data_IF_578156976427
#
_entry.id   IF_578156976427
#
_cell.length_a   1.000
_cell.length_b   1.000
_cell.length_c   1.000
_cell.angle_alpha   90.00
_cell.angle_beta   90.00
_cell.angle_gamma   90.00
#
_symmetry.space_group_name_H-M   'P 1'
#
loop_
_entity.id
_entity.type
_entity.pdbx_description
1 polymer ?
#
# COMPACT_ATOMS: atom_id res chain seq x y z
N UNK A 1 -26.43 -1.58 0.76
CA UNK A 1 -25.07 -0.70 0.65
C UNK A 1 -23.98 -0.97 0.78
N UNK A 2 -23.41 -0.22 -0.49
CA UNK A 2 -22.09 -0.30 -0.50
C UNK A 2 -21.25 0.63 1.07
N UNK A 3 -21.01 -0.44 1.92
CA UNK A 3 -20.37 0.31 2.63
C UNK A 3 -21.19 1.32 3.81
N UNK A 4 -20.71 1.19 5.01
CA UNK A 4 -21.65 2.50 6.01
C UNK A 4 -21.47 4.06 5.77
N UNK A 5 -22.69 4.38 4.98
CA UNK A 5 -22.37 6.06 4.18
C UNK A 5 -21.88 6.70 4.50
N UNK A 6 -20.74 6.84 5.63
CA UNK A 6 -20.04 7.77 5.88
C UNK A 6 -18.30 7.39 5.97
N UNK A 7 -18.28 6.33 4.61
CA UNK A 7 -17.02 6.35 5.20
C UNK A 7 -16.06 6.28 3.91
N UNK A 8 -15.05 6.84 3.69
CA UNK A 8 -14.29 7.00 2.33
C UNK A 8 -13.50 5.81 1.94
N UNK A 9 -13.75 5.17 0.74
CA UNK A 9 -12.70 4.51 -0.28
C UNK A 9 -11.45 5.47 -0.25
N UNK A 10 -10.22 5.16 0.15
CA UNK A 10 -9.23 6.09 -0.43
C UNK A 10 -8.18 4.96 -1.51
N UNK A 11 -8.62 3.77 -1.61
CA UNK A 11 -7.54 3.19 -2.79
C UNK A 11 -8.79 2.35 -3.46
N UNK A 12 -7.88 2.06 -4.75
CA UNK A 12 -8.65 1.01 -5.42
C UNK A 12 -7.27 0.00 -6.61
N UNK A 13 -7.48 -1.12 -6.72
CA UNK A 13 -6.30 -2.18 -7.73
C UNK A 13 -6.62 -2.93 -8.21
N UNK A 14 -6.42 -3.22 -9.56
CA UNK A 14 -6.70 -4.09 -10.44
C UNK A 14 -5.81 -5.11 -10.27
N UNK A 15 -6.05 -6.44 -10.03
CA UNK A 15 -5.65 -8.25 -10.24
C UNK A 15 -6.46 -8.67 -10.37
N UNK A 16 -5.26 -10.28 -11.57
CA UNK A 16 -6.06 -11.23 -11.67
C UNK A 16 -7.27 -10.66 -11.78
N UNK A 17 -8.16 -10.17 -12.82
CA UNK A 17 -9.53 -10.00 -13.65
C UNK A 17 -10.22 -9.18 -12.33
N UNK A 18 -9.65 -8.99 -11.48
CA UNK A 18 -10.77 -8.18 -10.09
C UNK A 18 -10.51 -7.03 -9.88
N UNK A 19 -11.39 -6.21 -8.97
CA UNK A 19 -11.05 -4.80 -8.42
C UNK A 19 -11.25 -5.25 -6.90
N UNK A 20 -10.27 -4.17 -6.38
CA UNK A 20 -10.14 -3.99 -5.23
C UNK A 20 -10.24 -2.98 -4.83
N UNK A 21 -11.16 -2.73 -3.30
CA UNK A 21 -11.40 -0.95 -2.78
C UNK A 21 -11.01 -1.11 -1.33
N UNK A 22 -10.13 -0.32 -0.86
CA UNK A 22 -9.59 -0.06 0.10
C UNK A 22 -9.98 1.13 1.00
N UNK A 23 -10.38 1.48 2.11
CA UNK A 23 -10.65 2.66 2.60
C UNK A 23 -10.43 2.92 4.50
N UNK A 24 -11.40 3.88 4.80
CA UNK A 24 -12.06 4.14 6.32
C UNK A 24 -12.61 3.35 7.30
N UNK A 25 -11.68 2.92 8.59
CA UNK A 25 -12.61 1.78 9.90
C UNK A 25 -12.17 0.42 8.98
N UNK A 26 -11.07 0.21 8.14
CA UNK A 26 -10.78 -1.17 7.57
C UNK A 26 -11.65 -1.88 6.65
N UNK A 27 -12.26 -0.76 5.91
CA UNK A 27 -13.20 -0.98 4.58
C UNK A 27 -12.58 -2.07 3.78
N UNK A 28 -12.94 -3.11 2.81
CA UNK A 28 -12.48 -3.78 2.31
C UNK A 28 -13.70 -4.56 1.55
N UNK A 29 -13.39 -3.70 -0.24
CA UNK A 29 -14.01 -4.61 -0.80
C UNK A 29 -13.65 -5.05 -2.13
N UNK A 30 -14.42 -5.93 -2.92
CA UNK A 30 -14.13 -6.75 -4.28
C UNK A 30 -15.24 -6.87 -5.07
N UNK A 31 -14.32 -6.20 -6.78
CA UNK A 31 -15.55 -6.93 -7.94
C UNK A 31 -15.30 -7.86 -8.91
N UNK A 32 -15.68 -8.85 -9.10
CA UNK A 32 -15.69 -9.76 -10.35
C UNK A 32 -15.65 -9.49 -11.79
N UNK A 33 -16.77 -8.42 -11.54
CA UNK A 33 -17.78 -7.84 -13.03
C UNK A 33 -17.74 -6.30 -13.18
N UNK A 34 -16.06 -5.72 -13.15
CA UNK A 34 -15.31 -4.55 -13.96
C UNK A 34 -16.41 -3.37 -13.29
N UNK A 35 -16.45 -3.62 -11.76
CA UNK A 35 -16.89 -2.70 -10.75
C UNK A 35 -18.46 -2.47 -10.40
N UNK A 36 -19.57 -3.61 -11.86
CA UNK A 36 -20.49 -3.40 -11.26
C UNK A 36 -21.09 -3.73 -9.93
N UNK A 37 -20.81 -4.86 -9.85
CA UNK A 37 -21.47 -5.21 -8.11
C UNK A 37 -20.04 -5.38 -7.25
N UNK A 38 -20.21 -4.74 -5.61
CA UNK A 38 -19.36 -5.35 -5.05
C UNK A 38 -19.60 -5.99 -3.76
N UNK A 39 -18.74 -6.59 -3.82
CA UNK A 39 -18.79 -7.80 -2.12
C UNK A 39 -17.46 -7.04 -0.87
N UNK A 40 -18.02 -7.24 0.14
CA UNK A 40 -17.23 -7.20 1.43
C UNK A 40 -15.81 -8.14 1.27
N UNK A 41 -15.02 -7.80 2.02
CA UNK A 41 -13.99 -8.83 2.10
C UNK A 41 -13.39 -8.91 3.39
N UNK A 42 -13.00 -9.99 4.16
CA UNK A 42 -12.82 -9.79 5.70
C UNK A 42 -11.62 -8.89 6.11
N UNK A 43 -11.92 -7.89 6.60
CA UNK A 43 -10.93 -6.86 6.96
C UNK A 43 -9.87 -7.38 8.38
N UNK A 44 -8.37 -7.28 8.22
CA UNK A 44 -7.25 -7.49 9.31
C UNK A 44 -7.48 -7.06 10.07
N UNK A 45 -7.69 -5.64 9.99
CA UNK A 45 -7.81 -4.65 11.08
C UNK A 45 -9.01 -3.78 10.45
N UNK A 46 -8.87 -2.69 12.04
CA UNK A 46 -10.56 -1.29 12.20
C UNK A 46 -9.75 -0.26 12.14
N UNK A 47 -8.81 -0.28 11.39
CA UNK A 47 -8.34 1.29 11.45
C UNK A 47 -8.34 1.29 10.14
N UNK A 48 -7.74 2.70 8.84
CA UNK A 48 -7.62 3.05 7.99
C UNK A 48 -6.56 2.70 7.26
N UNK A 49 -6.97 2.00 6.12
CA UNK A 49 -6.30 1.99 4.73
C UNK A 49 -5.95 2.89 3.97
N UNK A 50 -4.67 3.46 3.36
CA UNK A 50 -4.62 4.97 2.84
C UNK A 50 -4.44 4.34 1.26
N UNK A 51 -3.67 3.33 1.00
CA UNK A 51 -3.14 2.72 0.08
C UNK A 51 -3.08 1.16 -0.71
N UNK A 52 -3.57 0.63 -1.42
CA UNK A 52 -3.17 -0.79 -2.12
C UNK A 52 -1.98 -0.95 -3.12
N UNK A 53 -1.39 -2.01 -3.03
CA UNK A 53 -0.59 -2.26 -4.42
C UNK A 53 -1.13 -4.02 -5.02
N UNK A 54 -0.99 -4.14 -5.72
CA UNK A 54 -1.32 -5.51 -6.66
C UNK A 54 0.03 -5.57 -7.29
N UNK A 55 0.41 -6.45 -6.60
CA UNK A 55 2.11 -7.36 -7.09
C UNK A 55 1.83 -8.43 -8.24
N UNK A 56 3.86 -8.41 -8.70
CA UNK A 56 3.39 -8.80 -9.95
C UNK A 56 3.04 -10.06 -9.89
N UNK A 57 2.91 -10.89 -8.18
CA UNK A 57 2.44 -12.18 -8.50
C UNK A 57 1.27 -12.37 -7.94
N UNK A 58 0.17 -11.54 -8.21
CA UNK A 58 -0.89 -11.17 -8.03
C UNK A 58 -1.32 -10.92 -6.62
N UNK A 59 0.02 -11.25 -5.55
CA UNK A 59 -0.99 -11.06 -4.09
C UNK A 59 -1.21 -9.34 -4.07
N UNK A 60 -1.51 -9.31 -3.13
CA UNK A 60 -1.93 -7.44 -2.72
C UNK A 60 -1.02 -7.37 -1.14
N UNK A 61 -0.96 -5.85 -1.11
CA UNK A 61 -0.56 -5.14 0.26
C UNK A 61 -1.71 -3.91 0.27
N UNK A 62 -1.70 -3.99 1.50
CA UNK A 62 -2.57 -2.75 1.85
C UNK A 62 -1.92 -2.11 3.01
N UNK A 63 -2.64 -0.95 3.36
CA UNK A 63 -1.29 -0.09 4.31
C UNK A 63 -1.83 0.91 4.54
N UNK A 64 -1.70 1.82 5.85
CA UNK A 64 -2.29 2.98 5.90
C UNK A 64 -1.82 3.55 7.52
N UNK A 65 -2.94 3.72 8.02
CA UNK A 65 -2.96 4.15 9.89
C UNK A 65 -1.87 3.28 10.43
N UNK A 66 -0.85 4.24 11.26
CA UNK A 66 0.29 3.61 12.40
C UNK A 66 1.22 3.03 11.28
N UNK A 67 1.18 2.72 10.24
CA UNK A 67 2.52 1.85 9.60
C UNK A 67 2.23 0.53 9.61
N UNK A 68 0.95 0.21 9.90
CA UNK A 68 0.61 -1.12 9.43
C UNK A 68 0.26 -1.86 7.63
N UNK A 69 1.06 -2.68 7.47
CA UNK A 69 0.72 -3.08 6.06
C UNK A 69 0.19 -4.35 6.39
N UNK A 70 -0.37 -5.42 5.44
CA UNK A 70 -0.94 -6.88 5.35
C UNK A 70 -0.68 -6.82 3.91
N UNK A 71 -0.53 -8.27 3.92
CA UNK A 71 -0.39 -9.12 2.52
C UNK A 71 -1.32 -10.09 2.74
N UNK A 72 -2.18 -10.04 1.15
CA UNK A 72 -3.04 -11.53 0.88
C UNK A 72 -2.60 -11.74 -0.18
N UNK A 73 -2.27 -13.27 -0.52
CA UNK A 73 -1.78 -14.11 -1.74
C UNK A 73 -2.31 -15.01 -2.20
N UNK A 74 -4.31 -14.78 -1.53
CA UNK A 74 -5.22 -15.23 -1.77
C UNK A 74 -6.77 -14.20 -2.02
N UNK A 75 -6.70 -13.84 -3.12
CA UNK A 75 -7.59 -12.25 -3.95
C UNK A 75 -7.94 -11.60 -2.29
N UNK A 76 -7.46 -11.67 -1.34
CA UNK A 76 -7.83 -10.85 0.26
C UNK A 76 -8.87 -11.64 0.84
N UNK A 77 -9.05 -12.93 0.81
CA UNK A 77 -9.76 -13.85 1.48
C UNK A 77 -9.45 -13.80 2.87
N UNK A 78 -7.73 -13.94 2.79
CA UNK A 78 -6.63 -13.90 4.48
C UNK A 78 -5.37 -12.74 3.95
N UNK A 79 -5.21 -12.42 5.19
CA UNK A 79 -3.75 -11.24 5.09
C UNK A 79 -2.95 -11.79 6.43
N UNK A 80 -1.87 -11.71 5.67
CA UNK A 80 -0.60 -11.69 6.83
C UNK A 80 -0.30 -10.18 7.37
N UNK A 81 -0.19 -10.37 8.84
CA UNK A 81 0.34 -9.02 8.93
C UNK A 81 1.87 -8.98 8.94
N UNK A 82 2.42 -7.89 7.87
CA UNK A 82 4.23 -7.71 7.60
C UNK A 82 4.27 -6.96 8.75
N UNK A 83 5.64 -7.26 9.60
CA UNK A 83 6.30 -6.23 10.53
C UNK A 83 7.18 -5.30 9.79
N UNK A 84 7.02 -4.08 10.51
CA UNK A 84 7.96 -3.32 10.49
C UNK A 84 7.87 -1.98 11.51
N UNK A 85 8.92 -1.54 11.38
CA UNK A 85 9.77 -0.43 12.56
C UNK A 85 8.59 0.43 12.35
N UNK A 86 8.40 1.71 13.33
CA UNK A 86 8.36 2.57 13.52
C UNK A 86 6.78 3.50 13.27
N UNK A 87 5.75 2.73 13.24
CA UNK A 87 4.12 3.28 13.18
C UNK A 87 3.95 4.49 12.70
N UNK A 88 4.84 5.20 11.48
CA UNK A 88 4.20 6.35 10.85
C UNK A 88 3.12 5.72 10.13
N UNK A 89 2.38 6.77 9.68
CA UNK A 89 0.96 6.33 8.53
C UNK A 89 1.84 6.25 7.24
N UNK A 90 1.90 5.01 6.52
CA UNK A 90 2.12 5.04 5.38
C UNK A 90 0.98 5.55 4.54
N UNK A 91 1.31 6.23 3.02
CA UNK A 91 0.30 6.93 2.49
C UNK A 91 0.38 6.77 0.75
N UNK A 92 1.32 6.05 0.63
CA UNK A 92 1.18 5.39 -0.90
C UNK A 92 2.50 4.79 -1.12
N UNK A 93 2.46 4.39 -2.43
CA UNK A 93 3.64 3.51 -3.20
C UNK A 93 3.74 3.04 -4.42
N UNK A 94 4.58 1.82 -4.87
CA UNK A 94 5.28 1.33 -5.80
C UNK A 94 5.26 -0.11 -5.94
N UNK A 95 5.31 -0.87 -7.09
CA UNK A 95 5.61 -2.37 -7.09
C UNK A 95 5.87 -2.69 -8.61
N UNK A 96 6.92 -3.21 -8.36
CA UNK A 96 7.86 -3.33 -9.96
C UNK A 96 7.64 -4.79 -9.83
N UNK A 97 7.92 -5.00 -11.51
CA UNK A 97 7.10 -6.30 -11.98
C UNK A 97 8.86 -7.66 -11.33
N UNK A 98 9.93 -6.97 -11.22
CA UNK A 98 10.81 -7.72 -9.80
C UNK A 98 10.79 -8.21 -8.96
N UNK A 99 9.40 -7.41 -8.11
CA UNK A 99 9.35 -7.96 -6.62
C UNK A 99 9.89 -6.94 -5.78
N UNK A 100 10.14 -5.57 -6.65
CA UNK A 100 10.64 -4.24 -5.58
C UNK A 100 9.39 -3.92 -5.21
N UNK A 101 9.27 -3.15 -3.80
CA UNK A 101 8.15 -2.16 -3.15
C UNK A 101 8.47 -1.71 -2.68
N UNK A 102 7.95 -0.44 -2.65
CA UNK A 102 8.33 1.26 -1.70
C UNK A 102 7.06 1.58 -1.62
N UNK A 103 7.27 1.78 -0.18
CA UNK A 103 5.66 2.36 0.75
C UNK A 103 6.46 3.48 1.24
N UNK A 104 5.45 5.12 0.96
CA UNK A 104 6.38 6.13 1.79
C UNK A 104 5.46 6.56 2.60
N UNK A 105 5.25 7.46 3.17
CA UNK A 105 4.51 7.92 4.08
C UNK A 105 4.62 9.16 5.07
N UNK A 106 4.44 9.56 6.70
CA UNK A 106 4.72 10.63 7.00
C UNK A 106 5.77 10.91 7.62
N UNK A 107 6.13 11.87 8.12
CA UNK A 107 7.53 11.82 8.77
C UNK A 107 8.84 11.54 7.73
N UNK A 108 9.22 11.66 7.14
CA UNK A 108 9.62 11.20 5.98
C UNK A 108 10.04 9.60 5.61
N UNK A 109 9.04 8.82 6.30
CA UNK A 109 9.17 7.20 6.07
C UNK A 109 9.24 6.72 4.80
N UNK A 110 10.64 5.88 4.08
CA UNK A 110 10.70 5.07 2.88
C UNK A 110 10.75 3.99 3.78
N UNK A 111 10.25 2.68 2.93
CA UNK A 111 9.97 1.21 3.67
C UNK A 111 10.70 0.67 2.15
N UNK A 112 11.39 -0.56 1.94
CA UNK A 112 12.03 -0.91 0.51
C UNK A 112 11.54 -2.62 1.13
N UNK A 113 11.12 -3.09 0.17
CA UNK A 113 10.74 -4.82 -0.38
C UNK A 113 11.66 -5.18 -1.69
N UNK A 114 12.42 -6.16 -1.34
CA UNK A 114 12.86 -7.04 -2.78
C UNK A 114 12.03 -8.11 -2.58
N UNK A 115 11.54 -8.66 -2.08
CA UNK A 115 10.89 -10.03 -1.77
C UNK A 115 9.30 -9.84 -2.05
N UNK A 116 8.88 -9.54 -3.25
CA UNK A 116 7.48 -9.10 -2.87
C UNK A 116 6.92 -8.89 -2.08
N UNK A 117 7.24 -7.59 -1.23
CA UNK A 117 6.46 -7.16 -0.12
C UNK A 117 6.04 -8.67 1.00
N UNK A 118 6.79 -9.45 1.07
CA UNK A 118 6.95 -10.43 2.37
C UNK A 118 7.80 -9.64 3.81
N UNK A 119 8.95 -8.64 3.23
CA UNK A 119 9.57 -8.00 4.33
C UNK A 119 9.85 -6.55 4.02
N UNK A 120 10.32 -5.82 4.60
CA UNK A 120 10.69 -4.43 4.19
C UNK A 120 11.74 -3.79 5.73
N UNK A 121 12.43 -3.13 5.00
CA UNK A 121 13.86 -2.59 5.25
C UNK A 121 13.22 -1.33 5.30
N UNK A 122 13.17 -0.18 6.61
CA UNK A 122 13.68 1.58 6.58
C UNK A 122 14.29 1.79 5.86
N UNK A 123 14.49 3.14 4.97
CA UNK A 123 15.61 3.62 4.39
C UNK A 123 15.51 4.53 4.89
N UNK A 124 17.05 5.59 4.97
CA UNK A 124 16.73 6.87 5.58
C UNK A 124 16.92 7.92 4.29
N UNK A 125 15.77 9.13 4.82
CA UNK A 125 15.43 9.59 3.28
C UNK A 125 15.88 11.13 3.96
N UNK A 126 16.34 11.90 2.93
CA UNK A 126 17.00 13.39 3.60
C UNK A 126 16.00 14.77 4.36
N UNK A 127 15.17 14.18 4.79
CA UNK A 127 13.82 15.15 5.31
C UNK A 127 12.92 14.56 6.14
N UNK A 128 12.24 14.65 7.14
CA UNK A 128 11.14 14.29 7.90
C UNK A 128 9.68 15.22 7.28
N UNK A 129 10.06 14.91 5.86
CA UNK A 129 8.37 15.62 5.58
C UNK A 129 7.51 14.87 5.03
N UNK A 130 6.45 14.63 4.91
CA UNK A 130 5.72 14.13 4.84
C UNK A 130 5.78 13.67 3.13
N UNK A 131 5.90 11.92 2.89
CA UNK A 131 6.11 11.62 1.36
C UNK A 131 4.44 11.01 0.95
N UNK A 132 4.26 11.19 -0.23
CA UNK A 132 2.91 10.60 -0.78
C UNK A 132 2.84 9.58 -1.60
N UNK A 133 4.20 9.31 -2.09
CA UNK A 133 4.94 8.25 -3.18
C UNK A 133 6.16 8.17 -3.25
N UNK A 134 6.69 6.67 -3.48
CA UNK A 134 7.81 6.67 -4.32
C UNK A 134 8.21 5.63 -5.23
N UNK A 135 8.90 6.33 -6.33
CA UNK A 135 9.04 4.88 -7.22
C UNK A 135 10.79 4.79 -7.25
N UNK A 136 10.61 3.48 -8.05
CA UNK A 136 12.35 3.41 -8.06
C UNK A 136 12.38 3.29 -9.70
N UNK A 137 13.80 3.72 -9.95
CA UNK A 137 14.60 3.58 -11.01
C UNK A 137 15.38 2.63 -11.66
N UNK A 138 15.52 2.56 -13.01
CA UNK A 138 16.33 1.66 -13.52
C UNK A 138 17.73 1.74 -12.79
N UNK A 139 18.60 2.36 -12.07
CA UNK A 139 19.36 2.41 -11.41
C UNK A 139 19.85 1.67 -9.84
N UNK A 140 18.17 1.76 -9.41
CA UNK A 140 18.03 1.48 -8.38
C UNK A 140 18.54 2.76 -7.02
N UNK A 141 18.29 3.63 -7.94
CA UNK A 141 17.29 5.06 -7.34
C UNK A 141 16.53 5.39 -7.29
N UNK A 142 16.00 5.58 -5.99
CA UNK A 142 14.03 6.00 -5.59
C UNK A 142 13.70 7.66 -5.55
N UNK A 143 12.68 8.21 -6.55
CA UNK A 143 12.37 9.44 -6.55
C UNK A 143 11.05 9.29 -5.82
N UNK A 144 10.93 10.15 -4.60
CA UNK A 144 9.73 10.47 -3.10
C UNK A 144 9.32 11.86 -4.01
N UNK A 145 7.91 11.75 -3.77
CA UNK A 145 6.91 12.89 -3.96
C UNK A 145 6.35 12.86 -2.55
N UNK A 146 6.03 14.83 -2.11
CA UNK A 146 5.50 15.16 -1.13
C UNK A 146 5.41 16.30 -1.04
N UNK A 147 5.46 16.83 0.56
CA UNK A 147 5.50 18.18 1.00
C UNK A 147 6.71 19.04 0.85
N UNK A 148 7.73 18.46 0.26
CA UNK A 148 8.61 19.21 -0.19
C UNK A 148 9.15 19.12 -1.55
N UNK A 149 8.00 18.54 -2.20
CA UNK A 149 8.52 18.27 -4.00
C UNK A 149 9.35 16.94 -4.01
N UNK A 150 9.84 17.03 -5.24
CA UNK A 150 10.58 15.58 -5.64
C UNK A 150 11.95 16.06 -4.70
N UNK A 151 12.39 14.40 -4.77
CA UNK A 151 13.56 14.29 -3.81
C UNK A 151 14.38 12.76 -3.99
N UNK A 152 15.31 12.39 -4.39
CA UNK A 152 16.02 11.40 -4.73
C UNK A 152 16.62 10.77 -3.83
N UNK A 153 16.86 9.32 -3.36
CA UNK A 153 17.36 8.66 -2.68
C UNK A 153 18.28 7.81 -3.30
N UNK A 154 19.46 7.30 -2.85
CA UNK A 154 20.21 6.49 -3.48
C UNK A 154 20.68 5.46 -2.40
N UNK A 155 20.30 4.47 -2.29
CA UNK A 155 20.22 3.31 -1.15
C UNK A 155 21.45 2.86 -0.88
#
# INVERSE_FOLDING_TARGET
SIGDGDKHFNTIAGSDGRLFMAGEGGLLLTSADDGQTWKDLPSPYKGSFFGMLALADHSLLIFGMRGNVFRSADAGQTWQQIPNEGGAFLMGGSAQADGTVLLAGLRGRLLLSKDMGLSFTPLKTPSNKANASAVALPDGGIVMVGEGGPSLVKP
#
